data_IF_116578907492
#
_entry.id   IF_116578907492
#
_cell.length_a   1.000
_cell.length_b   1.000
_cell.length_c   1.000
_cell.angle_alpha   90.00
_cell.angle_beta   90.00
_cell.angle_gamma   90.00
#
_symmetry.space_group_name_H-M   'P 1'
#
loop_
_entity.id
_entity.type
_entity.pdbx_description
1 polymer ?
#
# COMPACT_ATOMS: atom_id res chain seq x y z
N UNK A 1 -4.40 7.94 19.66
CA UNK A 1 -5.44 7.36 19.17
C UNK A 1 -5.18 7.00 17.80
N UNK A 2 -4.30 5.41 17.25
CA UNK A 2 -3.90 4.91 16.09
C UNK A 2 -5.85 4.35 15.59
N UNK A 3 -6.25 5.02 14.52
CA UNK A 3 -7.71 4.81 14.30
C UNK A 3 -7.61 3.48 13.88
N UNK A 4 -8.59 2.56 14.10
CA UNK A 4 -8.98 1.12 14.33
C UNK A 4 -9.26 0.41 12.74
N UNK A 5 -9.28 1.22 11.85
CA UNK A 5 -9.46 1.06 10.39
C UNK A 5 -9.70 2.40 9.56
N UNK A 6 -9.74 2.00 8.20
CA UNK A 6 -9.40 2.90 7.01
C UNK A 6 -10.88 2.84 6.21
N UNK A 7 -11.33 3.36 6.12
CA UNK A 7 -12.21 3.44 4.77
C UNK A 7 -11.80 4.14 3.85
N UNK A 8 -11.24 3.15 2.52
CA UNK A 8 -10.99 4.29 1.49
C UNK A 8 -12.04 4.11 0.28
N UNK A 9 -12.09 5.88 -0.36
CA UNK A 9 -13.17 6.34 -0.93
C UNK A 9 -12.58 6.42 -2.17
N UNK A 10 -12.96 5.71 -3.14
CA UNK A 10 -12.58 5.63 -4.38
C UNK A 10 -13.68 5.58 -5.99
N UNK A 11 -13.57 5.47 -7.22
CA UNK A 11 -14.53 6.25 -8.14
C UNK A 11 -14.18 6.77 -9.12
N UNK A 12 -15.01 7.17 -10.37
CA UNK A 12 -14.72 7.76 -11.54
C UNK A 12 -13.79 8.67 -11.61
N UNK A 13 -12.88 8.98 -12.23
CA UNK A 13 -12.12 10.48 -12.31
C UNK A 13 -11.79 10.32 -13.72
N UNK A 14 -11.34 12.36 -13.76
CA UNK A 14 -10.53 12.48 -14.85
C UNK A 14 -9.48 11.94 -15.08
N UNK A 15 -9.45 11.73 -16.54
CA UNK A 15 -7.97 10.81 -17.66
C UNK A 15 -7.64 9.80 -16.17
N UNK A 16 -8.69 9.14 -15.61
CA UNK A 16 -8.27 7.25 -14.88
C UNK A 16 -9.23 6.37 -16.02
N UNK A 17 -8.62 5.28 -16.27
CA UNK A 17 -9.14 4.16 -16.63
C UNK A 17 -9.75 3.73 -15.60
N UNK A 18 -10.72 2.56 -15.71
CA UNK A 18 -11.39 2.14 -14.57
C UNK A 18 -10.16 1.09 -14.34
N UNK A 19 -9.32 -0.05 -15.12
CA UNK A 19 -8.41 -0.72 -14.90
C UNK A 19 -7.53 -0.14 -14.07
N UNK A 20 -6.99 1.61 -14.17
CA UNK A 20 -6.20 2.37 -13.17
C UNK A 20 -6.08 2.63 -11.48
N UNK A 21 -7.63 2.82 -11.65
CA UNK A 21 -8.53 3.39 -10.52
C UNK A 21 -8.63 1.60 -9.53
N UNK A 22 -9.21 0.75 -10.13
CA UNK A 22 -8.88 -0.75 -9.69
C UNK A 22 -7.40 -1.14 -9.27
N UNK A 23 -6.73 -1.23 -9.92
CA UNK A 23 -5.48 -1.41 -9.66
C UNK A 23 -4.94 -0.57 -8.10
N UNK A 24 -4.54 0.63 -8.95
CA UNK A 24 -4.27 1.63 -7.49
C UNK A 24 -5.38 1.41 -5.79
N UNK A 25 -6.31 1.29 -6.16
CA UNK A 25 -7.49 0.96 -5.01
C UNK A 25 -6.85 -0.23 -4.06
N UNK A 26 -6.58 -1.85 -5.16
CA UNK A 26 -5.96 -3.26 -4.75
C UNK A 26 -4.53 -2.92 -4.10
N UNK A 27 -3.82 -2.43 -4.96
CA UNK A 27 -2.59 -2.00 -4.32
C UNK A 27 -2.31 -0.96 -3.05
N UNK A 28 -3.13 -0.28 -2.86
CA UNK A 28 -3.67 0.68 -1.57
C UNK A 28 -3.83 -0.41 -0.57
N UNK A 29 -4.74 -1.18 -0.73
CA UNK A 29 -5.16 -2.07 0.46
C UNK A 29 -4.53 -2.95 0.85
N UNK A 30 -3.27 -3.39 -0.59
CA UNK A 30 -2.15 -4.36 -0.16
C UNK A 30 -1.18 -3.65 1.24
N UNK A 31 -0.70 -2.93 0.77
CA UNK A 31 -0.13 -1.93 1.44
C UNK A 31 -0.92 -1.41 2.85
N UNK A 32 -1.86 -1.30 3.62
CA UNK A 32 -2.60 -1.61 4.69
C UNK A 32 -3.01 -2.89 5.34
N UNK A 33 -2.59 -3.54 4.88
CA UNK A 33 -2.62 -4.88 5.07
C UNK A 33 -1.36 -5.15 5.89
N UNK A 34 -0.13 -4.29 5.69
CA UNK A 34 1.34 -4.85 5.96
C UNK A 34 0.77 -5.69 7.66
N UNK A 35 2.03 -6.61 7.74
CA UNK A 35 2.32 -7.22 9.24
C UNK A 35 2.85 -5.73 9.84
N UNK A 36 2.25 -6.11 11.64
CA UNK A 36 2.76 -5.18 12.60
C UNK A 36 4.29 -6.38 12.74
N UNK A 37 5.11 -5.30 12.71
CA UNK A 37 6.52 -5.95 13.81
C UNK A 37 6.11 -6.11 14.86
N UNK A 38 6.58 -7.55 15.25
CA UNK A 38 6.80 -7.56 16.68
C UNK A 38 8.16 -6.80 17.50
N UNK A 39 9.02 -6.85 17.03
CA UNK A 39 10.01 -6.06 17.56
C UNK A 39 10.65 -5.02 16.48
N UNK A 40 10.93 -3.77 17.20
CA UNK A 40 11.70 -2.91 16.17
C UNK A 40 12.79 -2.89 15.87
N UNK A 41 13.25 -3.34 14.55
CA UNK A 41 15.38 -3.22 14.19
C UNK A 41 15.84 -1.90 14.38
N UNK A 42 17.12 -1.70 14.62
CA UNK A 42 17.67 -0.24 15.22
C UNK A 42 17.30 0.44 13.56
N UNK A 43 16.77 1.76 14.18
CA UNK A 43 16.80 3.14 13.28
C UNK A 43 17.75 3.26 12.17
N UNK A 44 16.98 3.67 10.94
CA UNK A 44 18.08 3.74 10.03
C UNK A 44 18.89 5.67 9.50
N UNK A 45 18.93 6.21 10.98
CA UNK A 45 19.39 7.61 11.21
C UNK A 45 20.79 7.73 9.82
N UNK A 46 21.33 7.20 10.14
CA UNK A 46 22.65 6.97 9.30
C UNK A 46 22.60 6.39 8.13
N UNK A 47 21.28 6.59 7.56
CA UNK A 47 20.99 6.13 6.16
C UNK A 47 20.96 4.62 6.35
N UNK A 48 20.03 4.06 5.34
CA UNK A 48 19.49 2.95 4.73
C UNK A 48 20.24 1.75 4.62
N UNK A 49 21.18 2.28 3.73
CA UNK A 49 22.57 1.50 3.23
C UNK A 49 23.52 0.66 4.45
N UNK A 50 23.49 1.98 5.23
CA UNK A 50 24.70 1.61 6.68
C UNK A 50 24.02 0.61 7.56
N UNK A 51 22.66 0.92 7.57
CA UNK A 51 22.09 0.19 8.09
C UNK A 51 21.71 -1.65 8.41
N UNK A 52 21.33 -1.40 6.81
CA UNK A 52 21.11 -3.20 6.49
C UNK A 52 22.62 -3.49 6.07
N UNK A 53 23.68 -2.65 6.35
CA UNK A 53 24.94 -3.64 6.20
C UNK A 53 25.66 -4.36 7.51
N UNK A 54 25.08 -3.44 8.73
CA UNK A 54 25.41 -3.32 9.82
C UNK A 54 24.56 -4.27 10.60
N UNK A 55 22.86 -4.94 10.19
CA UNK A 55 22.22 -5.43 11.03
C UNK A 55 21.29 -6.27 10.01
N UNK A 56 21.07 -6.07 8.85
CA UNK A 56 20.51 -6.65 8.00
C UNK A 56 18.89 -6.34 7.92
N UNK A 57 18.84 -5.62 8.93
CA UNK A 57 17.21 -5.28 9.16
C UNK A 57 17.48 -3.23 9.51
N UNK A 58 16.18 -2.88 8.75
CA UNK A 58 16.32 -1.08 9.60
C UNK A 58 14.87 -0.61 9.78
N UNK A 59 14.55 0.50 10.70
CA UNK A 59 13.43 0.78 11.03
C UNK A 59 13.62 2.07 10.25
N UNK A 60 12.68 2.77 9.68
CA UNK A 60 12.16 3.95 8.54
C UNK A 60 11.47 4.93 9.70
N UNK A 61 11.68 5.85 9.87
CA UNK A 61 10.25 6.78 10.49
C UNK A 61 9.92 7.59 9.59
N UNK A 62 10.58 7.61 8.46
CA UNK A 62 10.01 8.46 7.28
C UNK A 62 9.62 7.94 6.01
N UNK A 63 9.20 8.44 4.95
CA UNK A 63 8.90 7.78 3.96
C UNK A 63 10.04 7.13 3.16
N UNK A 64 9.50 5.97 2.59
CA UNK A 64 10.35 4.46 2.20
C UNK A 64 9.71 4.74 0.79
N UNK A 65 10.70 5.34 -0.19
CA UNK A 65 10.56 5.51 -1.34
C UNK A 65 11.36 4.62 -2.65
N UNK A 66 10.53 4.68 -3.80
CA UNK A 66 11.51 3.68 -4.80
C UNK A 66 13.26 4.21 -5.05
N UNK A 67 13.43 5.62 -4.80
CA UNK A 67 14.84 5.71 -4.84
C UNK A 67 15.72 5.38 -3.64
N UNK A 68 14.66 5.52 -2.60
CA UNK A 68 15.76 4.48 -1.53
C UNK A 68 16.08 2.73 -1.72
N UNK A 69 14.91 2.39 -2.41
CA UNK A 69 15.06 0.79 -2.33
C UNK A 69 15.67 0.32 -3.69
N UNK A 70 15.36 0.72 -4.80
CA UNK A 70 15.79 0.72 -6.07
C UNK A 70 17.18 0.30 -6.10
N UNK A 71 18.32 1.08 -5.38
CA UNK A 71 19.35 0.54 -5.63
C UNK A 71 19.95 -0.21 -4.64
N UNK A 72 19.60 -0.35 -3.19
CA UNK A 72 19.08 -2.27 -2.43
C UNK A 72 19.20 -2.75 -3.05
N UNK A 73 18.00 -3.20 -4.06
CA UNK A 73 17.18 -4.39 -4.32
C UNK A 73 18.62 -4.95 -5.83
N UNK A 74 18.79 -3.75 -6.23
CA UNK A 74 19.91 -3.91 -7.94
C UNK A 74 21.15 -4.23 -6.92
N UNK A 75 21.65 -4.04 -5.84
CA UNK A 75 22.97 -4.83 -5.24
C UNK A 75 22.88 -6.03 -4.19
N UNK A 76 21.92 -5.93 -4.12
CA UNK A 76 21.54 -7.12 -3.67
C UNK A 76 21.37 -7.36 -1.92
N UNK A 77 21.63 -6.18 -1.40
CA UNK A 77 22.06 -6.00 -0.02
C UNK A 77 20.47 -5.93 0.74
N UNK A 78 19.19 -6.40 0.01
CA UNK A 78 18.01 -6.14 0.62
C UNK A 78 17.76 -7.51 0.69
N UNK A 79 18.41 -8.21 -0.22
CA UNK A 79 17.68 -9.72 -0.17
C UNK A 79 17.68 -10.71 1.24
N UNK A 80 16.67 -11.10 1.94
CA UNK A 80 16.43 -12.25 2.87
C UNK A 80 16.40 -10.93 4.70
N UNK A 81 16.18 -9.72 4.01
CA UNK A 81 16.34 -8.56 5.17
C UNK A 81 15.03 -8.03 5.05
N UNK A 82 15.06 -7.09 6.27
CA UNK A 82 13.47 -6.78 7.10
C UNK A 82 13.47 -5.09 6.84
N UNK A 83 12.75 -4.40 6.48
CA UNK A 83 12.09 -3.48 6.66
C UNK A 83 11.20 -2.97 7.41
N UNK A 84 11.03 -2.18 8.52
CA UNK A 84 9.62 -1.71 9.37
C UNK A 84 9.93 -0.21 8.94
N UNK A 85 8.61 0.35 8.75
CA UNK A 85 8.42 1.62 8.18
C UNK A 85 7.46 1.97 9.70
N UNK A 86 7.42 3.25 9.66
CA UNK A 86 6.26 3.84 11.42
C UNK A 86 4.52 3.56 10.84
N UNK A 87 3.93 3.47 9.44
CA UNK A 87 2.48 2.86 9.38
C UNK A 87 2.61 2.77 7.96
N UNK A 88 1.80 2.40 7.38
CA UNK A 88 1.30 2.00 6.01
C UNK A 88 1.49 3.12 4.88
N UNK A 89 1.23 4.15 5.38
CA UNK A 89 1.05 5.40 4.55
C UNK A 89 2.22 6.01 4.67
N UNK A 90 3.84 5.52 5.61
CA UNK A 90 4.67 6.12 4.64
C UNK A 90 5.32 4.92 3.40
N UNK A 91 4.81 4.24 3.09
CA UNK A 91 5.31 3.20 1.98
C UNK A 91 5.37 3.87 0.72
N UNK A 92 6.46 4.41 -0.07
CA UNK A 92 5.45 5.26 -1.04
C UNK A 92 6.18 4.42 -2.60
N UNK A 93 5.97 3.38 -2.43
CA UNK A 93 6.43 2.46 -3.28
C UNK A 93 5.83 1.79 -4.63
N UNK A 94 6.39 2.06 -5.69
CA UNK A 94 5.25 1.10 -7.36
C UNK A 94 5.24 -0.22 -6.89
N UNK A 95 3.65 -0.51 -7.58
CA UNK A 95 3.48 -1.98 -7.40
C UNK A 95 4.94 -2.79 -7.77
N UNK A 96 5.46 -2.82 -8.52
CA UNK A 96 6.45 -3.49 -9.27
C UNK A 96 7.82 -3.45 -8.13
N UNK A 97 7.79 -2.14 -7.19
CA UNK A 97 9.01 -2.45 -6.23
C UNK A 97 8.37 -3.43 -5.59
N UNK A 98 7.26 -3.54 -5.05
CA UNK A 98 6.43 -4.34 -3.92
C UNK A 98 6.81 -5.83 -4.38
N UNK A 99 6.52 -5.95 -5.39
CA UNK A 99 6.90 -7.78 -5.95
C UNK A 99 8.10 -8.13 -6.07
N UNK A 100 8.82 -7.17 -6.55
CA UNK A 100 10.59 -6.99 -6.38
C UNK A 100 11.18 -7.49 -5.18
N UNK A 101 10.69 -6.92 -4.10
CA UNK A 101 10.70 -7.02 -2.74
C UNK A 101 10.31 -8.16 -2.41
N UNK A 102 9.27 -8.73 -2.71
CA UNK A 102 8.54 -10.06 -2.80
C UNK A 102 9.52 -11.09 -2.95
N UNK A 103 9.71 -11.08 -4.17
CA UNK A 103 10.80 -12.27 -4.86
C UNK A 103 11.98 -12.42 -4.42
N UNK A 104 12.31 -11.29 -3.52
CA UNK A 104 13.46 -11.01 -2.90
C UNK A 104 13.46 -11.92 -1.12
N UNK A 105 12.47 -11.98 -0.95
CA UNK A 105 12.03 -12.35 0.42
C UNK A 105 12.42 -11.19 1.46
N UNK A 106 12.59 -10.23 0.78
CA UNK A 106 11.88 -8.40 2.07
C UNK A 106 11.18 -8.91 2.76
N UNK A 107 11.34 -8.99 4.02
CA UNK A 107 9.80 -8.85 5.10
C UNK A 107 9.99 -6.85 4.81
N UNK A 108 8.45 -6.70 5.04
CA UNK A 108 8.19 -5.50 4.95
C UNK A 108 7.22 -4.95 5.48
N UNK A 109 7.06 -4.59 7.06
CA UNK A 109 6.19 -4.33 8.01
C UNK A 109 6.07 -3.30 8.60
N UNK A 110 5.09 -2.80 9.79
CA UNK A 110 5.21 -1.31 9.88
C UNK A 110 5.12 -2.00 11.23
N UNK A 111 5.69 -0.71 12.29
CA UNK A 111 5.20 -0.05 13.57
C UNK A 111 4.00 -0.27 13.85
N UNK A 112 2.99 0.90 13.57
CA UNK A 112 1.69 0.64 13.75
C UNK A 112 1.14 0.19 12.92
N UNK A 113 0.20 -0.87 12.72
CA UNK A 113 -1.07 -1.57 12.13
C UNK A 113 -2.27 -0.16 11.56
N UNK A 114 -2.60 -0.58 10.85
CA UNK A 114 -3.52 -0.06 10.07
C UNK A 114 -4.09 -1.03 9.37
N UNK A 115 -5.70 -1.06 9.07
CA UNK A 115 -6.17 -1.94 7.74
C UNK A 115 -7.31 -1.48 7.58
N UNK A 116 -8.00 -1.59 5.97
CA UNK A 116 -8.99 -1.58 5.27
C UNK A 116 -10.07 -2.52 5.85
N UNK A 117 -11.04 -1.75 6.02
CA UNK A 117 -12.27 -1.94 6.94
C UNK A 117 -13.23 -2.12 5.79
N UNK A 118 -13.08 -1.05 4.57
CA UNK A 118 -14.28 -1.17 3.30
C UNK A 118 -13.76 -0.26 2.60
N UNK A 119 -13.95 -0.44 1.08
CA UNK A 119 -13.65 0.34 0.04
C UNK A 119 -15.07 0.38 -0.72
N UNK A 120 -15.04 1.85 -0.17
CA UNK A 120 -16.47 2.60 -1.18
C UNK A 120 -16.07 3.44 -2.44
N UNK A 121 -17.30 2.59 -3.09
CA UNK A 121 -17.02 3.22 -4.36
C UNK A 121 -17.99 3.90 -5.48
N UNK A 122 -17.40 5.04 -6.05
CA UNK A 122 -18.54 6.10 -7.14
C UNK A 122 -18.26 5.67 -8.20
N UNK A 123 -19.19 5.60 -9.18
CA UNK A 123 -19.06 4.92 -10.49
C UNK A 123 -18.90 6.38 -11.26
N UNK A 124 -20.04 7.37 -10.67
CA UNK A 124 -19.89 8.64 -11.54
C UNK A 124 -19.24 10.31 -10.39
N UNK A 125 -18.40 10.72 -11.19
CA UNK A 125 -17.57 11.27 -11.00
C UNK A 125 -18.47 12.96 -10.84
N UNK A 126 -17.76 13.83 -9.86
CA UNK A 126 -19.15 15.13 -9.74
C UNK A 126 -18.66 15.77 -11.00
N UNK A 127 -17.92 15.44 -12.37
CA UNK A 127 -17.57 16.15 -13.54
C UNK A 127 -18.40 15.53 -14.36
N UNK A 128 -19.04 14.55 -14.31
CA UNK A 128 -19.88 13.36 -15.09
C UNK A 128 -19.31 12.17 -15.99
N UNK A 129 -17.49 12.44 -15.31
CA UNK A 129 -17.10 10.85 -16.09
C UNK A 129 -17.98 9.39 -15.69
N UNK A 130 -18.02 8.83 -15.87
CA UNK A 130 -18.78 7.35 -15.71
C UNK A 130 -17.78 6.34 -16.38
N UNK A 131 -17.79 5.12 -15.31
CA UNK A 131 -17.65 3.73 -15.19
C UNK A 131 -19.31 2.84 -15.32
N UNK A 132 -19.00 1.67 -16.08
CA UNK A 132 -19.92 1.35 -16.11
C UNK A 132 -20.00 0.71 -14.24
N UNK A 133 -21.41 0.49 -14.02
CA UNK A 133 -21.33 0.66 -12.61
C UNK A 133 -21.27 -0.86 -12.50
N UNK A 134 -22.03 -1.87 -12.96
CA UNK A 134 -21.68 -3.13 -12.42
C UNK A 134 -20.20 -3.78 -12.60
N UNK A 135 -19.93 -3.54 -13.65
CA UNK A 135 -18.70 -4.50 -14.47
C UNK A 135 -17.69 -3.57 -13.14
N UNK A 136 -17.59 -2.14 -12.84
CA UNK A 136 -16.49 -1.79 -11.99
C UNK A 136 -16.61 -2.35 -10.81
N UNK A 137 -18.09 -2.55 -9.97
CA UNK A 137 -18.36 -2.83 -8.61
C UNK A 137 -17.58 -4.17 -8.75
N UNK A 138 -18.07 -5.34 -9.82
CA UNK A 138 -17.49 -6.61 -9.89
C UNK A 138 -16.59 -7.09 -9.83
N UNK A 139 -15.64 -5.77 -10.55
CA UNK A 139 -14.49 -6.18 -10.44
C UNK A 139 -13.35 -5.59 -9.77
N UNK A 140 -13.97 -4.53 -8.50
CA UNK A 140 -13.31 -4.04 -7.77
C UNK A 140 -13.55 -5.09 -6.37
N UNK A 141 -14.58 -5.94 -6.37
CA UNK A 141 -14.96 -6.74 -5.43
C UNK A 141 -13.95 -8.00 -5.50
N UNK A 142 -13.54 -8.57 -7.06
CA UNK A 142 -12.47 -9.63 -7.39
C UNK A 142 -10.71 -8.63 -7.27
N UNK A 143 -10.59 -7.89 -6.96
CA UNK A 143 -9.74 -7.28 -6.80
C UNK A 143 -9.10 -6.85 -5.33
N UNK A 144 -10.00 -7.00 -4.39
CA UNK A 144 -10.11 -6.40 -3.02
C UNK A 144 -10.36 -7.62 -1.87
N UNK A 145 -9.85 -7.40 -0.73
CA UNK A 145 -10.22 -8.90 0.07
C UNK A 145 -11.49 -8.08 1.35
N UNK A 146 -11.60 -6.71 1.25
CA UNK A 146 -12.91 -6.34 1.98
C UNK A 146 -14.04 -5.99 1.42
N UNK A 147 -14.94 -5.48 2.31
CA UNK A 147 -16.19 -5.16 1.41
C UNK A 147 -16.27 -4.07 0.76
N UNK A 148 -16.78 -3.98 -0.71
CA UNK A 148 -17.08 -2.97 -1.62
C UNK A 148 -18.44 -2.44 -1.52
N UNK A 149 -18.56 -1.02 -1.10
CA UNK A 149 -19.86 -0.35 -1.06
C UNK A 149 -20.43 0.33 -2.28
N UNK A 150 -21.30 0.73 -2.84
CA UNK A 150 -21.79 1.68 -3.64
C UNK A 150 -22.08 2.55 -2.87
N UNK A 151 -21.89 3.65 -2.28
CA UNK A 151 -22.22 4.84 -1.35
C UNK A 151 -23.73 5.50 -2.12
N UNK A 152 -23.96 5.82 -3.10
CA UNK A 152 -25.43 5.73 -3.98
C UNK A 152 -26.58 4.89 -3.26
N UNK A 153 -26.25 3.63 -3.41
CA UNK A 153 -27.06 2.21 -3.09
C UNK A 153 -27.27 2.30 -1.66
N UNK A 154 -26.39 2.64 -0.20
CA UNK A 154 -26.51 2.30 0.71
C UNK A 154 -27.06 3.36 1.37
N UNK A 155 -26.73 4.60 0.56
CA UNK A 155 -27.20 5.58 1.35
C UNK A 155 -29.00 5.97 0.62
N UNK A 156 -29.13 5.26 0.04
CA UNK A 156 -30.17 5.77 -0.70
C UNK A 156 -31.91 5.44 0.21
#
# INVERSE_FOLDING_TARGET
NVADGIVLCTGASYNMSMDKVIEDTANFCRLMDLPKAETLPPEAAEGLEKCLKEHGEAYIPGALTDSMVIPLLRSGLLRGGRLVVADPSKVLLKPDTLDKLSVREVALETKDAARTLCVTVNPVSAYGWKFDKDVFIDRMRQSVKVPVINVKEELA
#
